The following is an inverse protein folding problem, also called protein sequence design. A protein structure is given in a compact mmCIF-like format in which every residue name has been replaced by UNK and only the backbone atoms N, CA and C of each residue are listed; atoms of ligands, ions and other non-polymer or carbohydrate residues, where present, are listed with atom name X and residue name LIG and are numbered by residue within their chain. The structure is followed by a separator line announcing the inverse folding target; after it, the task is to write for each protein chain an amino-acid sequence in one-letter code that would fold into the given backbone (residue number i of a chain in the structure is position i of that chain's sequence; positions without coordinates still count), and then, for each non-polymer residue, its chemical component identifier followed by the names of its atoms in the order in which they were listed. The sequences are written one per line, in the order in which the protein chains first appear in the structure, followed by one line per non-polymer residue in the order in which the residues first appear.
data_IF_609369938798
#
_entry.id   IF_609369938798
#
_cell.length_a   1.000
_cell.length_b   1.000
_cell.length_c   1.000
_cell.angle_alpha   90.00
_cell.angle_beta   90.00
_cell.angle_gamma   90.00
#
_symmetry.space_group_name_H-M   'P 1'
#
loop_
_entity.id
_entity.type
_entity.pdbx_description
1 polymer ?
#
# COMPACT_ATOMS: atom_id res chain seq x y z
N UNK A 1 49.23 -17.69 -18.14
CA UNK A 1 47.48 -17.36 -18.47
C UNK A 1 47.25 -18.07 -17.33
N UNK A 2 46.46 -17.63 -16.09
CA UNK A 2 45.90 -17.73 -15.30
C UNK A 2 44.41 -17.78 -15.56
N UNK A 3 43.80 -18.96 -15.32
CA UNK A 3 42.32 -19.03 -15.30
C UNK A 3 41.56 -18.46 -14.56
N UNK A 4 40.67 -17.47 -15.45
CA UNK A 4 39.55 -16.62 -14.35
C UNK A 4 39.04 -17.47 -12.97
N UNK A 5 38.89 -17.10 -11.97
CA UNK A 5 37.91 -17.53 -10.92
C UNK A 5 36.73 -18.13 -10.99
N UNK A 6 36.16 -18.91 -10.39
CA UNK A 6 34.99 -19.84 -11.03
C UNK A 6 33.51 -18.75 -10.30
N UNK A 7 33.55 -17.11 -10.09
CA UNK A 7 32.67 -16.50 -9.25
C UNK A 7 31.91 -15.76 -11.23
N UNK A 8 33.18 -15.75 -11.75
CA UNK A 8 32.91 -14.73 -13.40
C UNK A 8 32.66 -15.65 -14.58
N UNK A 9 32.41 -17.24 -14.23
CA UNK A 9 31.95 -17.97 -14.78
C UNK A 9 30.46 -18.17 -14.75
N UNK A 10 29.98 -17.74 -13.45
CA UNK A 10 28.27 -17.87 -13.04
C UNK A 10 27.55 -16.46 -13.44
N UNK A 11 28.74 -15.46 -13.82
CA UNK A 11 28.16 -13.72 -14.26
C UNK A 11 27.74 -14.08 -15.75
N UNK A 12 28.44 -14.67 -16.64
CA UNK A 12 28.89 -14.66 -17.95
C UNK A 12 27.99 -15.80 -18.44
N UNK A 13 27.26 -17.38 -17.65
CA UNK A 13 26.15 -18.05 -17.88
C UNK A 13 24.94 -17.45 -17.76
N UNK A 14 24.80 -16.69 -16.50
CA UNK A 14 23.29 -16.07 -16.52
C UNK A 14 23.36 -14.33 -17.54
N UNK A 15 24.72 -14.12 -17.90
CA UNK A 15 24.23 -13.29 -18.96
C UNK A 15 24.29 -13.77 -20.27
N UNK A 16 24.27 -14.94 -20.51
CA UNK A 16 23.80 -15.53 -21.96
C UNK A 16 22.68 -16.28 -21.56
N UNK A 17 22.29 -16.76 -20.53
CA UNK A 17 20.85 -17.17 -20.34
C UNK A 17 19.86 -16.18 -20.18
N UNK A 18 20.03 -14.82 -19.88
CA UNK A 18 18.87 -13.77 -20.23
C UNK A 18 19.30 -13.51 -22.00
N UNK A 19 20.39 -13.03 -22.40
CA UNK A 19 20.60 -13.20 -23.89
C UNK A 19 19.90 -13.75 -24.75
N UNK A 20 19.82 -15.34 -24.50
CA UNK A 20 19.03 -16.04 -25.35
C UNK A 20 17.56 -16.04 -24.84
N UNK A 21 16.93 -15.92 -24.03
CA UNK A 21 15.67 -15.58 -23.47
C UNK A 21 14.91 -14.36 -24.20
N UNK A 22 15.48 -13.04 -24.21
CA UNK A 22 15.18 -11.90 -25.24
C UNK A 22 15.29 -12.47 -26.90
N UNK A 23 16.16 -12.97 -27.13
CA UNK A 23 16.15 -13.23 -28.57
C UNK A 23 15.83 -14.18 -28.86
N UNK A 24 14.78 -15.06 -28.18
CA UNK A 24 14.04 -16.03 -28.86
C UNK A 24 12.23 -15.54 -28.71
N UNK A 25 11.37 -14.99 -29.19
CA UNK A 25 10.00 -15.17 -29.50
C UNK A 25 9.60 -16.31 -29.26
N UNK A 26 8.26 -16.25 -28.98
CA UNK A 26 7.57 -17.16 -27.94
C UNK A 26 7.34 -18.76 -29.05
N UNK A 27 7.88 -19.95 -28.83
CA UNK A 27 8.03 -20.88 -29.22
C UNK A 27 7.08 -22.00 -29.45
N UNK A 28 5.85 -21.56 -28.51
CA UNK A 28 4.66 -22.67 -28.26
C UNK A 28 3.07 -21.72 -28.52
N UNK A 29 2.21 -22.78 -28.64
CA UNK A 29 0.97 -22.19 -28.64
C UNK A 29 0.09 -21.96 -27.08
N UNK A 30 1.02 -22.17 -25.94
CA UNK A 30 0.45 -22.00 -24.67
C UNK A 30 1.24 -20.69 -24.44
N UNK A 31 1.95 -20.28 -24.28
CA UNK A 31 2.82 -19.17 -24.40
C UNK A 31 1.77 -17.70 -25.12
N UNK A 32 1.11 -18.12 -25.80
CA UNK A 32 0.38 -16.73 -26.63
C UNK A 32 -0.97 -16.69 -25.76
N UNK A 33 -1.00 -17.23 -24.62
CA UNK A 33 -2.20 -17.05 -24.18
C UNK A 33 -2.01 -15.51 -22.98
N UNK A 34 -0.79 -15.00 -22.45
CA UNK A 34 -0.61 -14.24 -21.66
C UNK A 34 -0.71 -13.10 -22.44
N UNK A 35 -0.75 -13.11 -23.99
CA UNK A 35 -0.61 -11.51 -24.59
C UNK A 35 -2.29 -11.41 -25.34
N UNK A 36 -3.44 -12.20 -24.55
CA UNK A 36 -4.74 -11.95 -24.41
C UNK A 36 -4.64 -10.52 -23.57
N UNK A 37 -4.69 -9.22 -24.04
CA UNK A 37 -5.68 -8.24 -23.86
C UNK A 37 -6.54 -8.19 -22.65
N UNK A 38 -6.24 -7.71 -21.39
CA UNK A 38 -6.46 -7.38 -20.04
C UNK A 38 -6.73 -5.78 -21.16
N UNK A 39 -8.36 -5.99 -21.88
CA UNK A 39 -9.25 -5.03 -21.69
C UNK A 39 -10.10 -4.32 -20.64
N UNK A 40 -9.42 -3.87 -19.37
CA UNK A 40 -9.92 -2.94 -18.78
C UNK A 40 -9.98 -1.42 -18.87
N UNK A 41 -9.87 -1.48 -19.80
CA UNK A 41 -10.35 -0.02 -20.18
C UNK A 41 -11.14 0.29 -18.91
N UNK A 42 -10.44 1.28 -18.37
CA UNK A 42 -11.45 2.74 -17.69
C UNK A 42 -11.89 3.33 -18.75
N UNK A 43 -13.27 3.43 -18.75
CA UNK A 43 -14.39 4.13 -19.90
C UNK A 43 -13.44 5.45 -19.84
N UNK A 44 -13.59 6.25 -20.75
CA UNK A 44 -13.58 7.60 -20.75
C UNK A 44 -14.48 8.13 -19.53
N UNK A 45 -15.66 7.99 -19.55
CA UNK A 45 -16.54 8.38 -18.29
C UNK A 45 -16.29 8.30 -17.06
N UNK A 46 -15.79 7.10 -16.72
CA UNK A 46 -15.22 7.33 -15.67
C UNK A 46 -14.26 8.10 -14.94
N UNK A 47 -13.09 8.79 -16.01
CA UNK A 47 -11.80 9.10 -16.35
C UNK A 47 -12.85 10.62 -15.64
N UNK A 48 -13.70 11.21 -16.49
CA UNK A 48 -15.00 12.46 -16.59
C UNK A 48 -15.64 12.77 -15.22
N UNK A 49 -15.79 11.46 -14.38
CA UNK A 49 -16.42 11.31 -13.30
C UNK A 49 -15.24 11.83 -12.44
N UNK A 50 -14.07 11.43 -12.47
CA UNK A 50 -13.16 11.78 -11.31
C UNK A 50 -12.51 12.71 -11.43
N UNK A 51 -12.75 13.42 -13.34
CA UNK A 51 -12.21 15.02 -12.94
C UNK A 51 -13.58 16.08 -12.63
N UNK A 52 -14.71 15.46 -12.59
CA UNK A 52 -15.55 16.82 -12.20
C UNK A 52 -16.14 17.08 -10.92
N UNK A 53 -14.83 16.50 -9.70
CA UNK A 53 -15.71 16.98 -8.67
C UNK A 53 -14.44 17.72 -7.21
N UNK A 54 -13.37 17.40 -7.76
CA UNK A 54 -12.41 18.42 -7.03
C UNK A 54 -12.19 20.06 -7.40
N UNK A 55 -12.37 21.01 -6.01
CA UNK A 55 -11.93 22.25 -6.67
C UNK A 55 -10.40 22.20 -7.61
N UNK A 56 -10.80 22.77 -8.93
CA UNK A 56 -9.60 23.19 -10.19
C UNK A 56 -8.80 23.82 -8.73
N UNK A 57 -7.78 22.63 -8.78
CA UNK A 57 -6.32 23.43 -7.87
C UNK A 57 -5.40 24.05 -9.12
N UNK A 58 -5.82 24.00 -10.47
CA UNK A 58 -4.84 25.11 -11.44
C UNK A 58 -4.08 24.02 -12.30
N UNK A 59 -3.91 24.50 -13.28
CA UNK A 59 -2.68 23.57 -14.37
C UNK A 59 -1.61 23.17 -13.66
N UNK A 60 -1.29 21.78 -13.97
CA UNK A 60 -0.07 21.44 -13.82
C UNK A 60 0.97 22.44 -14.62
N UNK A 61 2.16 22.96 -13.44
CA UNK A 61 3.44 23.46 -14.20
C UNK A 61 4.31 22.88 -15.47
N UNK A 62 4.54 23.26 -16.82
CA UNK A 62 5.77 23.11 -17.83
C UNK A 62 7.00 22.51 -17.20
N UNK A 63 7.34 21.15 -17.19
CA UNK A 63 8.39 20.40 -16.97
C UNK A 63 8.26 19.65 -15.45
N UNK A 64 7.33 19.59 -15.12
CA UNK A 64 6.99 18.79 -13.89
C UNK A 64 7.21 17.00 -14.19
N UNK A 65 7.84 16.53 -13.05
CA UNK A 65 7.96 15.26 -13.40
C UNK A 65 6.33 14.66 -12.12
N UNK A 66 6.34 13.01 -13.08
CA UNK A 66 5.06 12.43 -12.12
C UNK A 66 5.78 10.89 -12.12
N UNK A 67 5.46 10.81 -10.76
CA UNK A 67 6.63 9.74 -10.11
C UNK A 67 5.49 8.56 -9.66
N UNK A 68 5.63 7.09 -10.47
CA UNK A 68 4.72 6.29 -9.98
C UNK A 68 5.73 5.40 -8.82
N UNK A 69 4.36 5.23 -8.26
CA UNK A 69 5.02 4.57 -6.46
C UNK A 69 4.04 3.34 -6.26
N UNK A 70 4.67 2.15 -6.45
CA UNK A 70 3.48 1.16 -5.93
C UNK A 70 3.87 0.66 -4.66
N UNK A 71 2.95 0.27 -3.65
CA UNK A 71 2.57 0.28 -2.42
C UNK A 71 2.17 -1.30 -2.26
N UNK A 72 2.59 -2.10 -1.22
CA UNK A 72 2.36 -3.36 -1.28
C UNK A 72 1.82 -3.66 0.07
N UNK A 73 0.88 -4.42 0.38
CA UNK A 73 0.61 -5.35 1.79
C UNK A 73 1.93 -5.78 2.66
N UNK A 74 1.90 -5.26 4.22
CA UNK A 74 2.57 -5.50 4.99
C UNK A 74 3.54 -7.14 5.21
N UNK A 75 2.33 -7.72 5.06
CA UNK A 75 2.67 -9.32 5.43
C UNK A 75 2.89 -9.96 4.46
N UNK A 76 2.12 -9.45 2.98
CA UNK A 76 1.84 -10.55 1.64
C UNK A 76 2.65 -9.56 0.57
N UNK A 77 3.39 -10.11 -0.47
CA UNK A 77 3.98 -9.45 -1.67
C UNK A 77 2.66 -8.94 -2.49
N UNK A 78 1.47 -9.11 -2.35
CA UNK A 78 0.57 -8.60 -3.20
C UNK A 78 0.62 -6.94 -3.24
N UNK A 79 0.51 -6.34 -4.31
CA UNK A 79 0.39 -4.67 -4.77
C UNK A 79 -0.83 -4.61 -4.12
N UNK A 80 -0.64 -3.61 -3.07
CA UNK A 80 -2.19 -2.79 -2.43
C UNK A 80 -2.88 -1.77 -3.34
N UNK A 81 -1.62 -1.33 -3.88
CA UNK A 81 -1.96 0.38 -4.14
C UNK A 81 -0.70 0.72 -5.69
N UNK A 82 -1.28 1.65 -6.30
CA UNK A 82 -0.57 2.06 -7.05
C UNK A 82 -1.02 3.48 -7.57
N UNK A 83 0.14 4.60 -7.29
CA UNK A 83 0.01 5.77 -7.02
C UNK A 83 0.87 6.81 -7.97
N UNK A 84 0.52 7.99 -8.60
CA UNK A 84 0.89 8.86 -9.88
C UNK A 84 1.30 9.89 -8.44
N UNK A 85 2.50 10.55 -8.36
CA UNK A 85 2.61 11.69 -7.54
C UNK A 85 3.35 12.61 -8.44
N UNK A 86 3.08 13.93 -8.05
CA UNK A 86 4.37 15.08 -8.88
C UNK A 86 5.27 15.15 -8.08
N UNK A 87 6.64 15.61 -8.86
CA UNK A 87 7.54 15.77 -8.31
C UNK A 87 7.75 16.57 -7.11
N UNK A 88 6.93 17.77 -7.86
CA UNK A 88 7.10 19.51 -6.82
C UNK A 88 6.07 18.94 -5.76
N UNK A 89 5.08 18.23 -5.57
CA UNK A 89 4.58 17.78 -3.80
C UNK A 89 5.24 17.24 -3.05
N UNK A 90 4.70 17.45 -1.73
CA UNK A 90 5.53 16.90 -0.78
C UNK A 90 5.46 15.61 -0.23
N UNK A 91 6.53 14.65 0.34
CA UNK A 91 6.41 13.28 0.81
C UNK A 91 5.11 13.22 1.66
N UNK A 92 4.80 13.93 2.75
CA UNK A 92 3.96 14.20 3.63
C UNK A 92 2.22 13.79 2.73
N UNK A 93 2.19 14.32 1.08
CA UNK A 93 1.27 14.06 -0.44
C UNK A 93 0.90 12.89 -0.46
N UNK A 94 2.30 12.00 -0.18
CA UNK A 94 2.17 10.58 -0.73
C UNK A 94 1.96 9.79 0.54
N UNK A 95 1.98 10.01 1.94
CA UNK A 95 1.75 9.84 2.93
C UNK A 95 0.27 9.56 2.85
N UNK A 96 -0.26 10.53 3.05
CA UNK A 96 -1.78 10.75 3.03
C UNK A 96 -2.58 10.33 1.91
N UNK A 97 -2.11 9.83 1.13
CA UNK A 97 -2.31 9.24 -0.36
C UNK A 97 -2.13 7.55 0.25
N UNK A 98 -1.53 6.96 0.74
CA UNK A 98 -1.14 5.73 1.27
C UNK A 98 -2.76 5.31 1.60
N UNK A 99 -3.80 4.71 1.15
CA UNK A 99 -4.31 3.72 1.82
C UNK A 99 -4.24 2.49 2.50
N UNK A 100 -4.11 2.24 3.83
CA UNK A 100 -4.06 0.79 4.59
C UNK A 100 -5.51 0.71 5.38
N UNK A 101 -5.63 -0.48 5.52
CA UNK A 101 -6.79 -1.25 5.97
C UNK A 101 -6.88 -0.66 7.51
N UNK A 102 -5.70 -1.32 8.29
CA UNK A 102 -5.49 -0.71 9.68
C UNK A 102 -5.56 1.14 10.28
N UNK A 103 -5.22 1.58 9.29
CA UNK A 103 -5.85 2.90 9.96
C UNK A 103 -6.80 2.98 9.29
N UNK A 104 -7.84 2.29 8.87
CA UNK A 104 -9.32 2.85 8.39
C UNK A 104 -10.16 1.74 9.59
N UNK A 105 -9.52 0.91 10.53
CA UNK A 105 -10.15 0.09 11.54
C UNK A 105 -10.11 0.57 12.24
N UNK A 106 -9.14 1.23 13.10
CA UNK A 106 -8.78 2.48 13.78
C UNK A 106 -9.98 3.63 14.02
N UNK A 107 -10.17 4.16 12.48
CA UNK A 107 -10.72 5.24 12.68
C UNK A 107 -12.04 4.37 13.01
N UNK A 108 -13.03 3.76 12.57
CA UNK A 108 -13.87 3.09 12.99
C UNK A 108 -14.47 2.63 14.47
N UNK A 109 -13.47 2.62 14.63
CA UNK A 109 -13.30 2.05 16.64
C UNK A 109 -13.64 3.26 17.39
N UNK A 110 -12.68 4.58 17.13
CA UNK A 110 -12.82 5.76 18.04
C UNK A 110 -14.26 6.28 17.57
N UNK A 111 -15.06 6.21 16.87
CA UNK A 111 -16.15 6.37 16.42
C UNK A 111 -16.15 8.05 15.70
N UNK A 112 -17.27 8.32 14.41
CA UNK A 112 -16.74 9.45 13.89
C UNK A 112 -16.49 10.77 14.25
N UNK A 113 -15.45 11.33 14.04
CA UNK A 113 -15.00 12.80 13.65
C UNK A 113 -13.37 12.93 13.69
N UNK A 114 -12.57 12.22 14.02
CA UNK A 114 -10.87 12.58 13.95
C UNK A 114 -10.67 11.34 12.63
N UNK A 115 -9.80 11.75 11.47
CA UNK A 115 -8.73 10.69 11.05
C UNK A 115 -7.97 10.32 12.07
N UNK A 116 -7.64 9.49 12.06
CA UNK A 116 -6.50 8.25 13.14
C UNK A 116 -5.08 9.25 12.16
N UNK A 117 -4.44 10.32 12.51
CA UNK A 117 -3.46 10.33 12.10
C UNK A 117 -2.33 9.91 13.13
N UNK A 118 -1.72 9.33 12.98
CA UNK A 118 -0.81 8.42 13.32
C UNK A 118 0.97 8.58 12.44
N UNK A 119 1.45 8.87 13.55
CA UNK A 119 3.20 9.01 13.57
C UNK A 119 3.54 7.57 12.54
N UNK A 120 4.60 8.27 11.52
CA UNK A 120 4.88 7.76 10.44
C UNK A 120 5.88 7.62 9.90
N UNK A 121 6.83 7.11 8.96
CA UNK A 121 8.03 7.45 8.61
C UNK A 121 7.73 6.60 7.19
N UNK A 122 8.92 7.26 6.48
CA UNK A 122 9.20 6.48 5.04
C UNK A 122 10.97 6.40 5.54
N UNK A 123 11.63 4.87 5.01
CA UNK A 123 12.96 5.11 4.86
C UNK A 123 13.18 4.62 3.49
N UNK A 124 14.25 5.64 3.06
CA UNK A 124 14.71 5.65 1.98
C UNK A 124 15.81 6.11 1.44
N UNK A 125 17.09 5.17 1.86
CA UNK A 125 18.37 5.37 1.11
C UNK A 125 18.90 6.24 2.81
N UNK A 126 18.81 5.09 3.46
CA UNK A 126 19.24 5.74 4.74
C UNK A 126 19.14 7.02 5.01
N UNK A 127 17.79 7.19 4.91
CA UNK A 127 17.51 8.43 5.61
C UNK A 127 16.13 8.07 6.15
N UNK A 128 15.21 8.72 7.22
CA UNK A 128 14.08 8.15 8.10
C UNK A 128 13.52 9.80 7.55
N UNK A 129 12.48 9.64 7.13
CA UNK A 129 11.36 10.65 6.56
C UNK A 129 10.34 10.99 7.24
N UNK A 130 10.15 11.43 8.74
CA UNK A 130 9.40 11.35 9.57
C UNK A 130 8.21 12.25 9.79
N UNK A 131 7.03 11.58 10.23
CA UNK A 131 6.16 12.23 10.47
C UNK A 131 5.78 12.54 11.92
N UNK A 132 5.37 13.42 12.61
CA UNK A 132 4.98 13.08 13.85
C UNK A 132 3.48 13.81 14.22
N UNK A 133 2.36 12.60 14.60
CA UNK A 133 1.13 13.15 14.90
C UNK A 133 1.39 14.16 16.27
N UNK A 134 -0.12 15.09 16.04
CA UNK A 134 -0.21 15.91 17.01
C UNK A 134 -0.37 15.16 18.00
N UNK A 135 0.08 15.48 19.42
CA UNK A 135 -0.10 14.72 20.88
C UNK A 135 1.40 13.46 20.46
N UNK A 136 1.73 13.21 19.88
CA UNK A 136 3.55 12.51 19.92
C UNK A 136 4.51 12.98 20.65
N UNK A 137 5.36 12.98 21.20
CA UNK A 137 6.44 13.27 21.55
C UNK A 137 7.34 13.28 20.80
N UNK A 138 7.88 12.28 20.18
CA UNK A 138 8.79 11.26 19.51
C UNK A 138 8.52 10.86 17.89
N UNK A 139 9.58 10.72 17.09
CA UNK A 139 9.11 10.36 15.57
C UNK A 139 9.31 8.67 16.22
N UNK A 140 8.58 7.69 15.12
CA UNK A 140 8.52 6.72 15.09
C UNK A 140 10.03 6.15 14.82
N UNK A 141 11.08 6.66 14.17
CA UNK A 141 12.75 6.26 14.23
C UNK A 141 13.26 6.39 14.85
N UNK A 142 12.83 7.20 16.15
CA UNK A 142 13.78 7.60 17.10
C UNK A 142 14.25 5.92 17.62
N UNK A 143 13.26 5.25 18.28
CA UNK A 143 13.97 3.74 18.47
C UNK A 143 15.64 3.21 17.92
N UNK A 144 14.91 3.09 16.82
CA UNK A 144 15.74 2.89 15.75
C UNK A 144 17.30 3.08 15.66
N UNK A 145 17.05 4.72 15.55
CA UNK A 145 17.93 5.59 15.08
C UNK A 145 18.76 5.73 16.26
N UNK A 146 18.53 5.46 18.07
CA UNK A 146 19.30 5.45 18.82
C UNK A 146 20.08 4.40 18.91
N UNK A 147 19.37 2.99 19.03
CA UNK A 147 20.37 1.74 19.08
C UNK A 147 20.90 1.72 18.03
N UNK A 148 20.93 2.18 16.44
CA UNK A 148 21.47 2.72 15.59
C UNK A 148 22.90 3.24 15.99
N UNK A 149 23.12 4.44 16.32
CA UNK A 149 24.32 5.28 16.59
C UNK A 149 24.76 4.80 18.74
N UNK A 150 24.11 4.00 18.72
CA UNK A 150 24.67 3.12 19.88
C UNK A 150 25.40 2.12 19.68
N UNK A 151 25.08 1.35 18.58
CA UNK A 151 26.11 0.20 17.91
C UNK A 151 26.80 0.58 17.00
N UNK A 152 26.93 1.69 16.45
CA UNK A 152 28.13 2.37 16.02
C UNK A 152 29.33 3.22 17.17
N UNK A 153 29.11 3.74 18.07
CA UNK A 153 29.64 4.28 19.03
C UNK A 153 30.63 2.98 19.88
N UNK A 154 29.45 1.71 20.38
CA UNK A 154 30.60 0.82 20.50
C UNK A 154 31.70 0.09 19.28
N UNK A 155 31.43 0.51 17.91
CA UNK A 155 32.11 -0.56 17.41
C UNK A 155 31.87 -1.58 16.44
N UNK A 156 30.49 -2.18 16.96
CA UNK A 156 30.07 -3.02 16.34
C UNK A 156 29.28 -3.47 15.00
N UNK A 157 28.78 -1.79 14.63
CA UNK A 157 28.40 -1.98 13.44
C UNK A 157 28.57 -1.04 12.98
N UNK A 158 28.81 -0.41 11.51
CA UNK A 158 29.23 0.80 10.89
C UNK A 158 28.25 0.53 10.18
N UNK A 159 26.51 1.58 10.75
CA UNK A 159 25.89 2.28 9.45
C UNK A 159 26.17 3.36 8.92
N UNK A 160 25.86 3.18 7.46
CA UNK A 160 26.44 4.52 6.62
C UNK A 160 25.56 5.76 6.64
N UNK A 161 26.29 6.58 8.40
CA UNK A 161 25.48 7.76 8.71
C UNK A 161 24.22 7.54 8.30
N UNK A 162 23.56 7.22 9.32
CA UNK A 162 21.76 7.44 8.71
C UNK A 162 21.56 8.48 9.27
N UNK A 163 20.19 9.59 8.87
CA UNK A 163 19.79 10.92 8.69
C UNK A 163 18.07 10.83 9.09
N UNK A 164 18.23 12.04 10.02
CA UNK A 164 16.60 11.78 9.82
C UNK A 164 16.19 13.05 9.06
N UNK A 165 14.84 13.46 8.71
CA UNK A 165 14.43 15.04 7.89
C UNK A 165 12.89 14.52 8.36
N UNK A 166 12.35 16.04 8.34
CA UNK A 166 11.13 16.02 8.08
C UNK A 166 10.06 15.64 6.76
N UNK A 167 9.14 14.66 6.91
CA UNK A 167 8.43 15.01 5.39
C UNK A 167 7.79 15.98 4.96
N UNK A 168 7.12 16.67 5.67
CA UNK A 168 6.41 17.98 5.00
C UNK A 168 7.31 18.63 4.86
N UNK A 169 8.71 18.70 4.77
CA UNK A 169 9.87 19.71 4.43
C UNK A 169 10.45 18.73 2.97
N UNK A 170 9.91 17.70 2.40
CA UNK A 170 10.86 17.22 1.16
C UNK A 170 9.80 17.43 0.57
N UNK A 171 10.11 17.37 -1.09
CA UNK A 171 9.67 17.22 -2.06
C UNK A 171 9.68 15.32 -2.85
N UNK A 172 9.40 15.16 -3.38
CA UNK A 172 9.22 13.32 -4.13
C UNK A 172 10.56 13.77 -5.02
N UNK A 173 10.33 14.88 -5.78
CA UNK A 173 11.74 15.06 -6.72
C UNK A 173 13.03 15.60 -5.61
N UNK A 174 13.32 15.67 -4.75
CA UNK A 174 14.26 15.78 -3.55
C UNK A 174 15.00 14.73 -3.32
N UNK A 175 14.09 13.50 -3.20
CA UNK A 175 14.45 12.00 -3.02
C UNK A 175 15.82 11.41 -3.42
N UNK A 176 16.23 10.68 -3.16
CA UNK A 176 17.32 9.79 -3.13
C UNK A 176 16.92 8.26 -3.58
N UNK A 177 16.16 8.27 -4.88
CA UNK A 177 15.85 6.91 -4.93
C UNK A 177 16.01 6.51 -6.16
N UNK A 178 16.45 4.65 -6.11
CA UNK A 178 16.53 4.20 -7.34
C UNK A 178 15.26 3.00 -7.49
N UNK A 179 15.52 3.69 -8.93
CA UNK A 179 14.03 2.65 -9.77
C UNK A 179 13.83 1.32 -9.61
N UNK A 180 12.57 0.76 -9.00
CA UNK A 180 12.77 -0.21 -8.73
C UNK A 180 13.00 -0.77 -7.37
N UNK A 181 14.38 -0.01 -6.67
CA UNK A 181 14.65 -0.52 -5.51
C UNK A 181 13.33 -0.82 -4.49
N UNK A 182 13.55 -1.37 -3.30
CA UNK A 182 12.76 -1.37 -2.47
C UNK A 182 12.88 -0.75 -1.37
N UNK A 183 11.75 0.00 -0.50
CA UNK A 183 11.95 1.31 0.30
C UNK A 183 10.98 0.53 1.50
N UNK A 184 11.06 1.31 2.95
CA UNK A 184 9.90 0.93 3.59
C UNK A 184 9.03 1.97 3.74
N UNK A 185 7.92 2.02 4.15
CA UNK A 185 6.49 2.58 5.13
C UNK A 185 6.24 2.19 5.91
N UNK A 186 6.11 3.21 6.91
CA UNK A 186 5.23 2.41 8.65
C UNK A 186 4.79 3.23 8.94
N UNK A 187 3.68 3.25 9.48
CA UNK A 187 2.78 3.87 10.33
C UNK A 187 2.14 2.70 11.06
N UNK A 188 1.30 3.82 11.95
CA UNK A 188 0.88 2.84 13.32
C UNK A 188 2.17 1.67 13.93
N UNK A 189 1.87 1.15 15.04
CA UNK A 189 3.16 0.29 15.52
C UNK A 189 2.88 -0.68 14.87
N UNK A 190 4.34 -1.13 14.08
CA UNK A 190 4.85 -1.84 13.57
C UNK A 190 3.87 -2.62 12.38
N UNK A 191 3.08 -1.65 11.42
CA UNK A 191 2.92 -1.69 9.94
C UNK A 191 4.17 -1.81 9.07
N UNK A 192 4.75 -2.53 8.38
CA UNK A 192 6.08 -1.95 7.91
C UNK A 192 5.31 -2.38 6.42
N UNK A 193 5.07 -1.63 5.04
CA UNK A 193 4.93 -1.49 3.96
C UNK A 193 6.17 -1.64 3.29
N UNK A 194 6.51 -2.41 2.10
CA UNK A 194 7.62 -1.99 0.97
C UNK A 194 6.68 -1.05 0.04
N UNK A 195 7.45 -0.12 -0.43
CA UNK A 195 7.31 1.16 -1.01
C UNK A 195 8.21 0.83 -2.62
N UNK A 196 7.83 0.57 -3.49
CA UNK A 196 8.64 0.58 -5.06
C UNK A 196 8.56 2.10 -5.75
N UNK A 197 9.61 2.75 -6.11
CA UNK A 197 9.22 3.94 -7.27
C UNK A 197 9.46 3.09 -8.58
N UNK A 198 8.32 2.99 -9.13
CA UNK A 198 8.62 1.88 -10.78
C UNK A 198 8.97 2.74 -11.42
N UNK A 199 8.30 3.51 -12.06
CA UNK A 199 8.42 5.08 -12.93
C UNK A 199 8.45 6.23 -12.69
N UNK A 200 9.79 7.14 -13.27
CA UNK A 200 9.86 8.38 -13.50
C UNK A 200 9.78 9.22 -14.90
N UNK A 201 8.82 10.06 -15.10
CA UNK A 201 8.91 10.83 -16.30
C UNK A 201 8.60 11.88 -16.02
N UNK A 202 8.74 12.96 -17.42
CA UNK A 202 7.74 13.92 -17.20
C UNK A 202 6.24 13.73 -17.45
N UNK A 203 5.94 15.00 -16.91
CA UNK A 203 4.06 15.07 -16.97
C UNK A 203 4.07 15.38 -18.85
N UNK A 204 3.35 15.03 -19.39
CA UNK A 204 2.69 14.68 -20.67
C UNK A 204 0.99 15.28 -20.52
N UNK A 205 0.90 15.80 -22.16
CA UNK A 205 -0.77 16.22 -22.68
C UNK A 205 -1.54 14.81 -21.77
N UNK A 206 -1.47 13.65 -22.11
CA UNK A 206 -2.58 12.64 -21.61
C UNK A 206 -2.77 12.53 -20.20
N UNK A 207 -2.05 12.83 -19.36
CA UNK A 207 -2.08 13.27 -17.96
C UNK A 207 -3.00 14.00 -17.85
N UNK A 208 -3.58 13.87 -16.37
CA UNK A 208 -4.48 14.99 -15.70
C UNK A 208 -3.76 16.42 -15.42
N UNK A 209 -4.13 17.07 -16.13
CA UNK A 209 -3.93 18.49 -16.23
C UNK A 209 -4.18 19.37 -15.02
N UNK A 210 -5.03 19.14 -14.22
CA UNK A 210 -5.38 19.69 -13.17
C UNK A 210 -3.96 19.32 -11.75
N UNK A 211 -4.15 19.99 -11.15
CA UNK A 211 -3.06 19.52 -10.13
C UNK A 211 -3.44 19.14 -9.10
N UNK A 212 -4.81 19.50 -8.80
CA UNK A 212 -5.79 18.60 -7.58
C UNK A 212 -5.99 17.47 -7.82
N UNK A 213 -5.71 16.83 -9.37
CA UNK A 213 -5.94 15.50 -9.43
C UNK A 213 -4.75 14.47 -8.73
N UNK A 214 -3.64 15.00 -8.14
CA UNK A 214 -2.38 14.62 -7.59
C UNK A 214 -2.58 14.95 -6.25
N UNK A 215 -2.62 13.45 -5.05
CA UNK A 215 -1.99 12.27 -6.20
C UNK A 215 -3.22 11.51 -6.41
N UNK A 216 -2.91 10.21 -7.66
CA UNK A 216 -3.66 10.20 -8.64
C UNK A 216 -3.50 7.79 -8.22
N UNK A 217 -4.78 7.60 -7.65
CA UNK A 217 -4.53 6.20 -7.51
C UNK A 217 -4.63 5.58 -9.21
N UNK A 218 -4.02 4.93 -10.03
CA UNK A 218 -4.32 4.32 -10.95
C UNK A 218 -4.11 3.10 -10.85
N UNK A 219 -3.81 2.26 -9.88
CA UNK A 219 -4.68 1.10 -8.86
C UNK A 219 -4.74 1.45 -7.70
N UNK A 220 -5.84 0.41 -7.02
CA UNK A 220 -6.37 0.37 -5.91
C UNK A 220 -6.82 -1.25 -5.82
N UNK A 221 -6.00 -1.95 -4.72
CA UNK A 221 -6.81 -3.44 -4.86
C UNK A 221 -8.20 -3.00 -3.91
N UNK A 222 -9.16 -3.59 -4.40
CA UNK A 222 -10.53 -3.39 -3.78
C UNK A 222 -11.07 -5.43 -3.13
N UNK A 223 -10.34 -4.98 -1.78
CA UNK A 223 -10.92 -5.72 -1.05
C UNK A 223 -12.42 -6.06 -0.71
N UNK A 224 -12.44 -7.38 -1.32
CA UNK A 224 -14.30 -8.05 -1.78
C UNK A 224 -14.72 -8.30 -0.30
N UNK A 225 -15.04 -7.34 0.31
CA UNK A 225 -15.83 -7.44 1.94
C UNK A 225 -16.77 -8.65 1.28
N UNK A 226 -16.48 -9.45 2.51
CA UNK A 226 -17.61 -10.71 1.87
C UNK A 226 -19.38 -10.58 2.59
N UNK A 227 -19.76 -10.94 1.59
CA UNK A 227 -21.15 -10.76 2.09
C UNK A 227 -21.76 -11.55 3.22
N UNK A 228 -22.87 -10.96 4.02
CA UNK A 228 -23.48 -11.68 4.49
C UNK A 228 -24.03 -13.20 3.89
N UNK A 229 -23.88 -14.47 4.98
CA UNK A 229 -24.18 -15.74 4.09
C UNK A 229 -25.68 -16.03 4.40
N UNK A 230 -26.89 -15.21 5.24
CA UNK A 230 -27.97 -15.15 5.17
C UNK A 230 -28.60 -14.21 4.67
N UNK A 231 -28.24 -12.75 4.47
CA UNK A 231 -28.87 -12.52 2.80
C UNK A 231 -28.32 -11.88 1.85
N UNK A 232 -26.79 -12.25 1.90
CA UNK A 232 -26.52 -11.73 0.69
C UNK A 232 -26.40 -10.56 0.16
N UNK A 233 -27.10 -9.47 0.48
CA UNK A 233 -27.25 -7.88 0.31
C UNK A 233 -26.23 -7.23 0.84
N UNK A 234 -26.26 -7.58 2.25
CA UNK A 234 -25.44 -6.60 2.97
C UNK A 234 -23.92 -7.37 3.23
N UNK A 235 -23.13 -6.22 3.60
CA UNK A 235 -21.77 -6.70 3.72
C UNK A 235 -21.80 -7.43 5.41
N UNK A 236 -21.04 -8.67 5.33
CA UNK A 236 -20.61 -9.20 6.65
C UNK A 236 -19.80 -8.32 7.75
N UNK A 237 -20.14 -7.90 8.91
CA UNK A 237 -19.72 -6.93 9.85
C UNK A 237 -19.00 -8.27 11.01
N UNK A 238 -20.05 -9.32 11.20
CA UNK A 238 -19.61 -10.37 12.17
C UNK A 238 -18.80 -11.56 11.54
N UNK A 239 -18.23 -12.13 12.33
CA UNK A 239 -17.39 -13.55 11.87
C UNK A 239 -17.94 -14.38 12.93
N UNK A 240 -18.63 -15.38 12.47
CA UNK A 240 -19.70 -16.39 13.84
C UNK A 240 -18.97 -17.91 13.96
N UNK A 241 -18.03 -18.70 14.86
CA UNK A 241 -17.26 -19.85 14.90
C UNK A 241 -18.63 -20.46 15.55
N UNK A 242 -18.73 -21.88 14.99
CA UNK A 242 -19.58 -23.33 15.92
C UNK A 242 -21.00 -22.84 15.69
N UNK A 243 -21.19 -21.64 15.10
CA UNK A 243 -22.59 -21.68 14.81
C UNK A 243 -23.41 -22.82 14.36
N UNK A 244 -24.41 -23.85 14.54
CA UNK A 244 -25.54 -24.62 15.19
C UNK A 244 -26.18 -24.14 13.65
N UNK A 245 -26.80 -22.92 13.94
CA UNK A 245 -27.91 -22.71 12.61
C UNK A 245 -27.20 -22.14 11.15
N UNK A 246 -25.97 -22.12 10.80
CA UNK A 246 -25.34 -21.21 9.93
C UNK A 246 -24.91 -22.77 9.32
N UNK A 247 -24.61 -22.67 7.41
CA UNK A 247 -24.13 -23.84 6.91
C UNK A 247 -22.81 -23.67 6.55
N UNK A 248 -22.19 -22.76 7.36
CA UNK A 248 -20.52 -22.95 7.01
C UNK A 248 -20.08 -22.47 8.78
N UNK A 249 -18.78 -22.86 8.68
CA UNK A 249 -17.96 -23.13 9.87
C UNK A 249 -16.04 -22.14 9.52
N UNK A 250 -16.22 -20.93 9.84
CA UNK A 250 -16.84 -19.98 9.90
C UNK A 250 -17.42 -19.45 9.00
N UNK A 251 -18.67 -18.38 9.65
CA UNK A 251 -20.20 -17.97 9.03
C UNK A 251 -20.03 -16.24 9.46
N UNK A 252 -20.41 -15.59 8.07
CA UNK A 252 -20.17 -14.22 7.69
C UNK A 252 -21.81 -13.39 7.99
N UNK A 253 -22.06 -12.84 9.03
CA UNK A 253 -23.17 -12.25 9.10
C UNK A 253 -23.09 -10.59 8.97
N UNK A 254 -24.40 -9.93 8.51
CA UNK A 254 -24.51 -8.56 8.40
C UNK A 254 -24.93 -8.40 10.19
N UNK A 255 -25.25 -7.22 11.45
CA UNK A 255 -25.78 -6.75 12.28
C UNK A 255 -26.89 -7.57 12.00
N UNK A 256 -27.97 -6.99 10.75
CA UNK A 256 -28.95 -7.09 11.04
C UNK A 256 -29.23 -8.66 11.24
N UNK A 257 -29.03 -9.44 10.27
CA UNK A 257 -29.18 -10.86 10.17
C UNK A 257 -28.57 -11.90 11.32
N UNK A 258 -27.57 -11.15 12.06
CA UNK A 258 -27.39 -12.01 13.43
C UNK A 258 -28.39 -12.09 14.30
N UNK A 259 -28.78 -10.32 14.75
CA UNK A 259 -29.65 -9.59 15.12
C UNK A 259 -31.17 -10.64 14.65
N UNK A 260 -31.60 -10.42 13.69
CA UNK A 260 -32.21 -11.64 13.33
C UNK A 260 -32.73 -13.23 13.73
N UNK A 261 -31.41 -13.53 13.53
CA UNK A 261 -31.34 -14.92 13.75
C UNK A 261 -30.99 -15.74 15.11
N UNK A 262 -30.56 -14.89 15.82
CA UNK A 262 -29.59 -15.21 16.81
C UNK A 262 -30.17 -14.24 18.43
N UNK A 263 -31.03 -13.16 18.17
CA UNK A 263 -31.39 -12.53 19.57
C UNK A 263 -33.09 -12.53 19.19
N UNK A 264 -33.09 -12.77 20.48
CA UNK A 264 -34.59 -13.08 21.00
C UNK A 264 -35.56 -11.50 20.73
N UNK A 265 -36.77 -10.86 21.06
CA UNK A 265 -37.61 -10.12 21.37
C UNK A 265 -37.19 -9.51 22.78
N UNK A 266 -36.39 -9.40 22.98
CA UNK A 266 -35.36 -8.49 24.00
C UNK A 266 -34.06 -8.58 24.27
N UNK A 267 -33.35 -9.09 22.72
CA UNK A 267 -31.79 -8.81 22.31
C UNK A 267 -31.03 -10.13 22.86
N UNK A 268 -31.45 -10.63 23.97
CA UNK A 268 -30.65 -11.68 24.80
C UNK A 268 -30.14 -13.17 23.47
N UNK A 269 -29.39 -13.22 23.57
CA UNK A 269 -28.82 -14.71 22.63
C UNK A 269 -29.71 -15.85 23.08
N UNK A 270 -30.65 -16.32 21.77
CA UNK A 270 -31.32 -17.47 21.95
C UNK A 270 -31.21 -18.87 22.60
N UNK A 271 -29.53 -18.72 21.85
CA UNK A 271 -28.60 -19.71 22.54
C UNK A 271 -27.11 -19.27 23.19
N UNK A 272 -26.18 -19.99 23.90
CA UNK A 272 -24.69 -19.44 23.97
C UNK A 272 -23.32 -20.25 23.68
N UNK A 273 -23.76 -21.68 22.85
CA UNK A 273 -22.44 -22.18 22.11
C UNK A 273 -22.31 -21.83 21.13
N UNK A 274 -21.83 -20.42 20.76
CA UNK A 274 -21.64 -19.98 19.48
C UNK A 274 -20.45 -18.57 19.63
N UNK A 275 -19.05 -18.45 18.92
CA UNK A 275 -18.19 -16.98 19.14
C UNK A 275 -18.43 -16.12 17.82
N UNK A 276 -18.92 -15.46 18.85
CA UNK A 276 -19.24 -13.47 17.75
C UNK A 276 -17.66 -12.93 17.75
N UNK A 277 -17.22 -12.46 16.71
CA UNK A 277 -16.22 -11.53 17.03
C UNK A 277 -16.44 -10.44 15.48
N UNK A 278 -16.06 -8.90 15.82
CA UNK A 278 -16.01 -8.59 14.24
C UNK A 278 -15.09 -8.75 13.34
N UNK A 279 -15.82 -8.78 12.02
CA UNK A 279 -14.95 -9.14 11.00
C UNK A 279 -14.54 -7.98 10.59
N UNK A 280 -12.97 -8.56 10.55
CA UNK A 280 -12.09 -7.33 9.38
C UNK A 280 -11.92 -7.99 8.56
N UNK A 281 -11.87 -7.22 7.63
CA UNK A 281 -11.76 -8.01 5.93
C UNK A 281 -10.35 -8.18 6.31
N UNK A 282 -9.70 -9.37 5.34
CA UNK A 282 -8.36 -10.02 4.78
C UNK A 282 -7.48 -9.29 3.81
#
# INVERSE_FOLDING_TARGET
MEDPAPSLRKMADVLQHITKHYQAGPKSRKERGWLRINKNTMTKEVMSTILSKKPKCGPVPPGEVVVRVAVFHPTKSDKTQEILILGSQKLIDLKNAIDCITENILVEQEGDEIPCIHSSYFYINRTFYDYIAPGDSEPLSQRITTWAKQKEKEGEIRFRRLRNRKMENVRVVDLDIQLGAHYHFCHAIDENHTIIFTEIRFHDAFDPQDRGAYPLDVFKWQEKMRKCCSCAVNHAQLVIYGDKLSASNPAYYCEMCHKAFHKDSQGNDIYLDYHVHPYTHD
#
